data_IF_563325788618
#
_entry.id   IF_563325788618
#
_cell.length_a   1.000
_cell.length_b   1.000
_cell.length_c   1.000
_cell.angle_alpha   90.00
_cell.angle_beta   90.00
_cell.angle_gamma   90.00
#
_symmetry.space_group_name_H-M   'P 1'
#
loop_
_entity.id
_entity.type
_entity.pdbx_description
1 polymer ?
#
# COMPACT_ATOMS: atom_id res chain seq x y z
N UNK A 1 -21.16 0.85 -15.03
CA UNK A 1 -20.42 -0.55 -16.13
C UNK A 1 -20.21 -0.99 -15.47
N UNK A 2 -20.46 -2.53 -15.47
CA UNK A 2 -19.97 -3.64 -14.68
C UNK A 2 -18.46 -3.88 -14.97
N UNK A 3 -17.64 -3.55 -14.10
CA UNK A 3 -16.12 -4.29 -15.14
C UNK A 3 -16.23 -6.12 -14.57
N UNK A 4 -16.08 -6.42 -15.77
CA UNK A 4 -15.65 -8.17 -15.99
C UNK A 4 -14.11 -8.11 -16.15
N UNK A 5 -13.69 -9.15 -15.95
CA UNK A 5 -12.48 -9.98 -16.14
C UNK A 5 -11.96 -10.08 -17.64
N UNK A 6 -12.89 -9.73 -18.68
CA UNK A 6 -12.47 -9.73 -20.17
C UNK A 6 -12.20 -8.47 -20.36
N UNK A 7 -12.86 -6.75 -20.04
CA UNK A 7 -13.34 -5.68 -19.53
C UNK A 7 -11.47 -5.05 -19.26
N UNK A 8 -11.27 -6.26 -18.03
CA UNK A 8 -10.12 -5.78 -16.90
C UNK A 8 -9.04 -6.42 -17.89
N UNK A 9 -8.95 -7.38 -18.17
CA UNK A 9 -7.66 -7.91 -18.97
C UNK A 9 -7.44 -7.25 -20.33
N UNK A 10 -8.67 -6.67 -21.23
CA UNK A 10 -8.40 -5.75 -22.40
C UNK A 10 -7.76 -4.15 -22.06
N UNK A 11 -8.20 -3.81 -20.71
CA UNK A 11 -7.62 -2.98 -20.23
C UNK A 11 -6.31 -2.71 -20.23
N UNK A 12 -5.57 -3.76 -18.89
CA UNK A 12 -4.19 -4.21 -18.81
C UNK A 12 -3.58 -4.39 -20.26
N UNK A 13 -3.48 -5.13 -20.79
CA UNK A 13 -3.26 -5.19 -22.51
C UNK A 13 -3.25 -4.01 -22.96
N UNK A 14 -4.13 -3.06 -23.83
CA UNK A 14 -3.88 -1.86 -23.59
C UNK A 14 -3.07 -1.24 -23.13
N UNK A 15 -3.19 -1.22 -21.98
CA UNK A 15 -1.89 -0.71 -20.75
C UNK A 15 -0.86 -1.10 -21.45
N UNK A 16 -0.44 -1.99 -21.06
CA UNK A 16 0.98 -2.40 -21.57
C UNK A 16 1.44 -2.03 -22.57
N UNK A 17 0.76 -2.37 -23.72
CA UNK A 17 0.96 -1.92 -24.76
C UNK A 17 1.37 -0.94 -25.58
N UNK A 18 1.00 0.08 -24.45
CA UNK A 18 0.79 1.55 -24.83
C UNK A 18 2.13 2.14 -23.83
N UNK A 19 2.25 2.05 -22.67
CA UNK A 19 2.64 2.94 -21.79
C UNK A 19 3.91 2.23 -21.11
N UNK A 20 3.82 0.79 -20.61
CA UNK A 20 5.44 0.12 -19.59
C UNK A 20 5.18 -1.46 -20.19
N UNK A 21 6.52 -1.49 -20.29
CA UNK A 21 6.87 -3.17 -20.51
C UNK A 21 7.01 -3.59 -18.83
N UNK A 22 6.06 -4.30 -18.74
CA UNK A 22 6.01 -5.15 -17.13
C UNK A 22 7.26 -6.47 -17.51
N UNK A 23 7.99 -6.15 -16.04
CA UNK A 23 9.54 -7.07 -16.05
C UNK A 23 9.02 -8.34 -14.77
N UNK A 24 7.71 -7.90 -14.19
CA UNK A 24 7.26 -9.08 -13.29
C UNK A 24 5.58 -9.47 -13.03
N UNK A 25 5.41 -10.31 -12.25
CA UNK A 25 3.95 -10.76 -12.25
C UNK A 25 3.27 -9.23 -11.47
N UNK A 26 3.88 -8.58 -10.56
CA UNK A 26 3.92 -7.59 -9.49
C UNK A 26 3.55 -6.23 -10.03
N UNK A 27 4.21 -5.91 -11.40
CA UNK A 27 3.90 -5.16 -12.19
C UNK A 27 2.55 -5.12 -12.70
N UNK A 28 2.28 -6.57 -13.33
CA UNK A 28 0.56 -6.34 -14.10
C UNK A 28 -0.13 -6.48 -12.81
N UNK A 29 0.00 -7.15 -11.57
CA UNK A 29 -1.03 -6.72 -10.60
C UNK A 29 -1.23 -5.19 -10.16
N UNK A 30 0.07 -4.64 -9.75
CA UNK A 30 -0.19 -3.32 -9.63
C UNK A 30 -0.81 -2.39 -10.98
N UNK A 31 -0.47 -2.95 -11.73
CA UNK A 31 -1.32 -1.86 -13.29
C UNK A 31 -2.98 -2.31 -13.33
N UNK A 32 -3.46 -3.20 -12.62
CA UNK A 32 -4.49 -3.91 -12.88
C UNK A 32 -5.44 -3.31 -12.08
N UNK A 33 -4.31 -3.27 -10.34
CA UNK A 33 -5.10 -2.63 -9.48
C UNK A 33 -5.29 -1.32 -9.81
N UNK A 34 -4.38 -0.59 -10.36
CA UNK A 34 -4.78 0.88 -10.46
C UNK A 34 -5.52 1.09 -11.79
N UNK A 35 -6.10 0.76 -12.45
CA UNK A 35 -6.83 0.55 -13.50
C UNK A 35 -8.51 0.16 -12.75
N UNK A 36 -8.64 -0.89 -11.63
CA UNK A 36 -9.76 -0.53 -10.91
C UNK A 36 -9.86 0.01 -9.63
N UNK A 37 -8.91 0.36 -9.26
CA UNK A 37 -8.65 1.43 -8.02
C UNK A 37 -9.64 3.02 -8.98
N UNK A 38 -8.55 3.32 -9.81
CA UNK A 38 -9.25 4.62 -10.92
C UNK A 38 -11.01 4.36 -11.16
N UNK A 39 -11.18 3.10 -11.67
CA UNK A 39 -12.71 3.26 -11.85
C UNK A 39 -13.35 3.16 -10.58
N UNK A 40 -13.12 2.58 -9.45
CA UNK A 40 -13.64 2.67 -8.36
C UNK A 40 -13.92 4.36 -7.89
N UNK A 41 -12.84 5.16 -7.81
CA UNK A 41 -12.83 6.10 -7.87
C UNK A 41 -13.70 7.26 -8.45
N UNK A 42 -13.84 6.62 -9.91
CA UNK A 42 -15.17 7.49 -10.90
C UNK A 42 -16.13 7.31 -10.13
N UNK A 43 -16.60 6.26 -9.73
CA UNK A 43 -17.50 6.01 -9.11
C UNK A 43 -18.41 4.59 -10.87
N UNK A 44 -17.18 4.27 -11.39
CA UNK A 44 -18.46 3.41 -12.53
C UNK A 44 -18.52 1.60 -12.09
N UNK A 45 -17.90 1.57 -10.91
CA UNK A 45 -17.82 0.24 -10.27
C UNK A 45 -18.21 0.56 -9.23
N UNK A 46 -18.98 -0.53 -8.21
CA UNK A 46 -18.83 -0.76 -6.84
C UNK A 46 -18.10 -2.53 -6.30
N UNK A 47 -17.33 -2.99 -6.38
CA UNK A 47 -16.53 -3.98 -5.83
C UNK A 47 -16.25 -4.06 -4.75
N UNK A 48 -16.38 -5.53 -4.06
CA UNK A 48 -15.90 -5.91 -2.65
C UNK A 48 -14.45 -5.96 -2.80
N UNK A 49 -13.57 -4.81 -1.60
CA UNK A 49 -12.17 -5.93 -1.61
C UNK A 49 -11.97 -6.89 -2.10
N UNK A 50 -12.73 -7.77 -1.44
CA UNK A 50 -11.67 -9.55 -2.15
C UNK A 50 -12.13 -10.00 -3.46
N UNK A 51 -13.39 -9.87 -3.26
CA UNK A 51 -13.63 -9.73 -5.49
C UNK A 51 -12.48 -8.85 -6.10
N UNK A 52 -12.70 -7.46 -5.65
CA UNK A 52 -11.58 -7.23 -6.75
C UNK A 52 -9.94 -7.88 -6.76
N UNK A 53 -9.72 -8.04 -5.36
CA UNK A 53 -8.32 -9.51 -5.38
C UNK A 53 -8.14 -10.25 -6.40
N UNK A 54 -9.42 -11.06 -5.93
CA UNK A 54 -9.30 -12.20 -6.78
C UNK A 54 -9.10 -12.06 -8.65
N UNK A 55 -10.45 -11.00 -8.63
CA UNK A 55 -10.43 -10.59 -10.40
C UNK A 55 -9.15 -10.21 -11.00
N UNK A 56 -8.43 -8.97 -9.78
CA UNK A 56 -7.44 -8.89 -10.43
C UNK A 56 -6.41 -10.39 -10.78
N UNK A 57 -6.09 -10.94 -9.27
CA UNK A 57 -5.31 -12.41 -10.24
C UNK A 57 -5.55 -13.37 -11.04
N UNK A 58 -6.79 -12.92 -11.34
CA UNK A 58 -7.25 -14.14 -12.41
C UNK A 58 -6.90 -13.70 -13.63
N UNK A 59 -7.03 -12.06 -13.56
CA UNK A 59 -7.27 -11.36 -15.01
C UNK A 59 -5.16 -11.40 -15.44
N UNK A 60 -4.24 -11.42 -14.17
CA UNK A 60 -2.99 -11.15 -14.61
C UNK A 60 -2.53 -12.77 -14.93
N UNK A 61 -3.28 -13.33 -14.35
CA UNK A 61 -2.91 -15.53 -14.94
C UNK A 61 -3.47 -15.78 -16.13
N UNK A 62 -4.26 -14.90 -17.00
CA UNK A 62 -4.66 -15.19 -18.01
C UNK A 62 -3.76 -14.24 -18.83
N UNK A 63 -3.28 -13.40 -18.53
CA UNK A 63 -2.27 -12.13 -19.29
C UNK A 63 -1.45 -12.96 -19.82
N UNK A 64 -1.67 -12.65 -21.63
CA UNK A 64 -0.38 -12.65 -22.72
C UNK A 64 -0.14 -11.67 -22.93
N UNK A 65 1.35 -11.62 -22.98
CA UNK A 65 1.97 -10.72 -24.54
C UNK A 65 1.46 -10.34 -25.37
N UNK A 66 0.74 -9.78 -25.79
CA UNK A 66 0.31 -9.94 -27.65
C UNK A 66 1.16 -9.34 -28.20
N UNK A 67 2.00 -9.38 -29.20
CA UNK A 67 2.58 -8.55 -30.23
C UNK A 67 1.99 -7.93 -31.37
N UNK A 68 0.73 -7.84 -30.96
CA UNK A 68 -0.10 -7.96 -32.74
C UNK A 68 -1.02 -6.36 -32.34
N UNK A 69 -0.95 -5.66 -33.19
CA UNK A 69 -2.46 -4.12 -33.04
C UNK A 69 -3.32 -5.13 -32.71
N UNK A 70 -3.79 -5.44 -31.99
CA UNK A 70 -5.17 -5.59 -31.53
C UNK A 70 -6.17 -4.29 -31.50
N UNK A 71 -7.16 -4.07 -32.64
CA UNK A 71 -8.32 -3.01 -32.17
C UNK A 71 -8.77 -3.11 -31.20
N UNK A 72 -7.89 -1.78 -29.91
CA UNK A 72 -8.37 -0.72 -28.93
C UNK A 72 -9.87 -0.52 -28.97
N UNK A 73 -10.75 -0.53 -28.47
CA UNK A 73 -11.72 0.30 -28.61
C UNK A 73 -11.85 1.46 -27.81
N UNK A 74 -12.23 2.32 -28.47
CA UNK A 74 -11.96 4.10 -28.32
C UNK A 74 -11.96 3.96 -26.63
N UNK A 75 -13.21 3.46 -25.78
CA UNK A 75 -13.12 3.46 -24.63
C UNK A 75 -12.28 2.78 -23.50
N UNK A 76 -11.42 2.15 -24.20
CA UNK A 76 -10.90 1.49 -23.65
C UNK A 76 -9.54 2.26 -23.22
N UNK A 77 -9.31 2.81 -24.61
CA UNK A 77 -8.20 3.92 -25.28
C UNK A 77 -8.04 4.78 -24.28
N UNK A 78 -9.57 5.50 -23.81
CA UNK A 78 -9.45 6.47 -23.29
C UNK A 78 -8.85 5.93 -21.69
N UNK A 79 -9.33 5.32 -21.08
CA UNK A 79 -9.69 4.56 -19.72
C UNK A 79 -8.13 4.51 -19.67
N UNK A 80 -7.51 3.79 -20.19
CA UNK A 80 -5.81 3.46 -19.70
C UNK A 80 -5.05 4.86 -19.58
N UNK A 81 -5.52 5.67 -20.37
CA UNK A 81 -4.54 7.08 -20.28
C UNK A 81 -4.58 8.30 -19.20
N UNK A 82 -6.30 7.83 -19.09
CA UNK A 82 -6.39 8.81 -17.77
C UNK A 82 -5.87 8.02 -16.23
N UNK A 83 -5.80 6.55 -16.80
CA UNK A 83 -5.19 5.73 -15.66
C UNK A 83 -3.78 6.13 -15.53
N UNK A 84 -2.84 5.97 -16.60
CA UNK A 84 -1.54 6.67 -17.01
C UNK A 84 -1.41 7.65 -16.39
N UNK A 85 -2.07 8.72 -16.60
CA UNK A 85 -1.81 10.15 -16.01
C UNK A 85 -2.29 10.29 -14.47
N UNK A 86 -3.12 9.49 -14.27
CA UNK A 86 -3.39 9.61 -12.57
C UNK A 86 -2.58 9.10 -11.49
N UNK A 87 -1.80 7.94 -12.53
CA UNK A 87 -0.41 7.32 -11.76
C UNK A 87 0.63 8.04 -11.78
N UNK A 88 1.05 8.94 -12.70
CA UNK A 88 1.76 9.79 -12.94
C UNK A 88 1.83 10.55 -11.94
N UNK A 89 0.20 11.45 -11.87
CA UNK A 89 0.44 12.92 -10.88
C UNK A 89 0.11 12.46 -9.43
N UNK A 90 0.22 11.19 -8.86
CA UNK A 90 -0.27 10.57 -8.04
C UNK A 90 1.75 10.48 -7.47
N UNK A 91 2.19 10.15 -8.06
CA UNK A 91 4.22 9.16 -8.17
C UNK A 91 4.88 11.14 -7.94
N UNK A 92 4.13 11.41 -8.67
CA UNK A 92 4.81 13.39 -8.80
C UNK A 92 4.64 13.88 -7.28
N UNK A 93 3.29 13.55 -7.32
CA UNK A 93 2.69 14.22 -6.07
C UNK A 93 3.51 13.76 -4.67
N UNK A 94 3.36 12.20 -4.94
CA UNK A 94 4.10 11.97 -3.69
C UNK A 94 6.00 12.34 -3.51
N UNK A 95 6.19 11.73 -4.85
CA UNK A 95 7.98 12.38 -4.90
C UNK A 95 8.13 13.87 -4.43
N UNK A 96 7.44 14.92 -4.94
CA UNK A 96 7.37 16.73 -4.42
C UNK A 96 7.26 16.84 -3.31
N UNK A 97 5.72 15.66 -2.45
CA UNK A 97 5.86 16.07 -1.14
C UNK A 97 7.23 15.47 -0.37
N UNK A 98 8.04 14.37 -0.55
CA UNK A 98 9.09 13.69 -0.51
C UNK A 98 10.20 14.68 -0.49
N UNK A 99 10.46 14.86 -1.70
CA UNK A 99 11.52 16.55 -1.99
C UNK A 99 11.36 17.75 -0.87
N UNK A 100 9.90 18.07 -1.01
CA UNK A 100 9.40 19.34 0.32
C UNK A 100 10.30 18.65 1.90
N UNK A 101 9.79 17.29 2.22
CA UNK A 101 9.77 16.93 3.42
C UNK A 101 11.42 17.04 3.77
N UNK A 102 12.32 16.26 2.72
CA UNK A 102 13.42 16.09 2.58
C UNK A 102 14.29 17.54 2.88
N UNK A 103 13.81 18.37 2.48
CA UNK A 103 14.57 20.24 2.83
C UNK A 103 14.18 20.43 4.01
N UNK A 104 13.32 19.91 5.00
CA UNK A 104 12.74 20.30 6.34
C UNK A 104 13.07 19.27 7.67
N UNK A 105 13.87 17.93 7.06
CA UNK A 105 14.26 17.44 8.07
C UNK A 105 15.58 17.09 8.14
N UNK A 106 16.28 16.13 9.05
CA UNK A 106 18.07 15.69 8.81
C UNK A 106 17.73 14.63 8.18
N UNK A 107 18.36 14.93 6.92
CA UNK A 107 18.35 13.92 5.83
C UNK A 107 18.47 12.38 5.91
N UNK A 108 19.84 12.21 6.87
CA UNK A 108 20.10 10.91 7.42
C UNK A 108 19.15 9.68 7.85
N UNK A 109 18.32 10.66 8.90
CA UNK A 109 17.37 9.65 9.47
C UNK A 109 16.26 9.42 8.42
N UNK A 110 16.25 10.31 7.36
CA UNK A 110 15.06 10.08 6.33
C UNK A 110 15.03 9.12 5.45
N UNK A 111 16.26 9.22 5.15
CA UNK A 111 17.08 7.73 4.02
C UNK A 111 16.72 6.18 4.82
N UNK A 112 16.95 6.23 5.85
CA UNK A 112 16.53 5.13 6.84
C UNK A 112 15.35 4.49 6.53
N UNK A 113 14.19 5.80 6.63
CA UNK A 113 12.79 5.38 6.87
C UNK A 113 12.06 5.31 5.41
N UNK A 114 12.37 5.92 4.53
CA UNK A 114 12.20 5.79 3.36
C UNK A 114 10.95 5.04 2.57
N UNK A 115 10.84 4.06 2.57
CA UNK A 115 9.72 3.58 2.69
C UNK A 115 8.13 3.95 3.71
N UNK A 116 8.98 3.78 4.83
CA UNK A 116 7.89 4.01 5.42
C UNK A 116 7.07 5.81 6.00
N UNK A 117 8.21 6.74 5.36
CA UNK A 117 7.98 7.81 4.71
C UNK A 117 7.18 8.06 3.48
N UNK A 118 7.37 7.54 2.49
CA UNK A 118 6.42 7.45 1.37
C UNK A 118 5.19 6.94 1.59
N UNK A 119 5.04 6.18 2.67
CA UNK A 119 3.86 5.62 2.97
C UNK A 119 2.50 6.10 3.55
N UNK A 120 3.66 7.49 4.45
CA UNK A 120 2.98 8.47 5.16
C UNK A 120 2.78 9.57 4.71
N UNK A 121 2.88 9.58 3.39
CA UNK A 121 2.57 10.62 2.64
C UNK A 121 1.53 10.47 1.80
N UNK A 122 1.12 8.94 0.95
CA UNK A 122 0.05 8.60 0.82
C UNK A 122 -1.03 9.32 1.00
N UNK A 123 -1.75 9.44 2.29
CA UNK A 123 -2.27 9.76 2.65
C UNK A 123 -2.73 11.75 2.86
N UNK A 124 -1.78 12.16 2.26
CA UNK A 124 -1.58 13.98 2.49
C UNK A 124 -1.98 14.19 0.71
N UNK A 125 -1.21 13.47 -0.50
CA UNK A 125 -1.65 13.52 -1.54
C UNK A 125 -2.76 12.72 -2.22
N UNK A 126 -3.65 11.72 -1.90
CA UNK A 126 -4.27 11.05 -2.11
C UNK A 126 -5.51 10.69 -0.96
N UNK A 127 -6.72 10.61 -1.52
CA UNK A 127 -8.20 10.33 -0.68
C UNK A 127 -8.06 8.50 -1.50
N UNK A 128 -7.55 8.07 -1.62
CA UNK A 128 -7.43 6.67 -2.47
C UNK A 128 -7.60 5.68 -1.77
N UNK A 129 -7.86 4.54 -1.15
CA UNK A 129 -7.56 3.34 -0.53
C UNK A 129 -6.84 2.73 -1.76
N UNK A 130 -5.71 3.02 -2.00
CA UNK A 130 -4.89 2.34 -2.70
C UNK A 130 -4.58 1.03 -1.94
N UNK A 131 -4.35 -0.29 -3.03
CA UNK A 131 -4.52 -1.82 -3.10
C UNK A 131 -2.59 -2.09 -2.54
N UNK A 132 -2.53 -2.90 -1.72
CA UNK A 132 -1.53 -3.31 -1.47
C UNK A 132 -0.76 -3.73 -2.43
N UNK A 133 -0.83 -4.04 -2.98
CA UNK A 133 0.73 -4.42 -4.64
C UNK A 133 0.68 -2.85 -5.61
N UNK A 134 -0.33 -2.31 -5.21
CA UNK A 134 -0.42 -1.10 -6.09
C UNK A 134 0.54 -0.01 -5.08
N UNK A 135 0.16 0.25 -3.73
CA UNK A 135 1.23 0.82 -3.25
C UNK A 135 2.50 0.56 -2.93
N UNK A 136 2.68 -0.45 -3.28
CA UNK A 136 4.23 -1.25 -2.84
C UNK A 136 4.73 -0.63 -4.33
N UNK A 137 4.43 -1.03 -5.74
CA UNK A 137 4.55 -0.50 -6.57
C UNK A 137 5.10 0.59 -6.55
N UNK A 138 3.95 1.73 -6.33
CA UNK A 138 4.31 2.96 -5.95
C UNK A 138 5.33 3.44 -4.92
N UNK A 139 5.78 3.12 -3.69
CA UNK A 139 7.01 3.40 -3.76
C UNK A 139 8.04 2.71 -3.73
N UNK A 140 8.33 1.67 -4.56
CA UNK A 140 9.58 1.59 -5.26
C UNK A 140 9.47 2.38 -6.34
N UNK A 141 8.30 2.48 -7.52
CA UNK A 141 8.59 4.01 -8.14
C UNK A 141 9.14 5.39 -7.38
N UNK A 142 8.96 5.86 -6.80
CA UNK A 142 9.67 6.96 -6.17
C UNK A 142 10.79 6.84 -5.31
N UNK A 143 10.93 5.62 -4.18
CA UNK A 143 12.00 5.45 -4.19
C UNK A 143 13.26 5.64 -5.20
N UNK A 144 13.03 4.70 -6.44
CA UNK A 144 13.80 4.60 -7.50
C UNK A 144 14.18 5.84 -8.24
N UNK A 145 13.45 6.42 -8.06
CA UNK A 145 13.33 8.25 -8.40
C UNK A 145 13.90 9.45 -7.91
N UNK A 146 13.33 9.01 -6.21
CA UNK A 146 14.06 9.97 -5.69
C UNK A 146 15.92 9.97 -5.47
N UNK A 147 16.17 11.44 -5.72
CA UNK A 147 17.45 11.79 -5.34
C UNK A 147 18.02 12.98 -4.42
N UNK A 148 18.49 12.68 -3.40
CA UNK A 148 18.76 13.93 -2.15
C UNK A 148 19.34 15.01 -2.66
N UNK A 149 20.05 14.98 -3.66
CA UNK A 149 20.64 16.17 -4.15
C UNK A 149 20.09 16.78 -5.17
N UNK A 150 18.92 16.11 -5.50
CA UNK A 150 18.12 16.91 -6.57
C UNK A 150 16.88 17.50 -5.53
N UNK A 151 16.48 16.98 -5.15
CA UNK A 151 15.88 17.25 -3.15
C UNK A 151 15.62 18.61 -3.36
N UNK A 152 16.83 18.75 -2.45
CA UNK A 152 17.50 19.80 -1.81
C UNK A 152 17.50 21.55 -2.64
N UNK A 153 18.01 20.97 -3.94
CA UNK A 153 18.24 22.00 -4.80
C UNK A 153 17.12 22.50 -5.41
N UNK A 154 16.08 21.69 -5.37
CA UNK A 154 14.62 21.92 -6.23
C UNK A 154 13.70 22.94 -5.43
N UNK A 155 13.11 23.95 -6.45
CA UNK A 155 11.94 24.70 -6.27
C UNK A 155 10.49 23.59 -5.87
N UNK A 156 10.14 23.92 -4.74
CA UNK A 156 8.94 23.10 -4.18
C UNK A 156 8.16 24.21 -4.33
N UNK A 157 6.57 23.64 -5.02
CA UNK A 157 5.75 24.16 -5.12
C UNK A 157 5.21 23.89 -3.46
N UNK A 158 4.05 25.08 -3.47
CA UNK A 158 3.42 25.20 -2.17
C UNK A 158 2.27 24.29 -1.77
N UNK A 159 2.01 23.72 -2.44
CA UNK A 159 1.00 22.51 -2.41
C UNK A 159 1.79 21.16 -1.21
N UNK A 160 2.99 20.77 -2.01
CA UNK A 160 4.23 19.85 -1.15
C UNK A 160 4.54 19.99 0.13
N UNK A 161 5.03 21.62 -0.43
CA UNK A 161 5.60 22.21 1.16
C UNK A 161 4.35 22.26 2.16
N UNK A 162 3.40 22.55 1.97
CA UNK A 162 2.09 22.01 2.85
C UNK A 162 2.31 20.70 3.76
N UNK A 163 1.83 19.56 2.64
CA UNK A 163 1.69 18.36 3.07
C UNK A 163 3.15 17.85 3.51
N UNK A 164 4.58 18.35 3.31
CA UNK A 164 5.60 18.20 3.52
C UNK A 164 5.88 18.76 5.45
N UNK A 165 4.87 19.96 5.84
CA UNK A 165 4.47 20.05 7.15
C UNK A 165 3.74 19.56 8.17
N UNK A 166 2.27 19.24 7.48
CA UNK A 166 1.47 18.26 7.59
C UNK A 166 1.98 16.35 8.11
N UNK A 167 2.93 16.47 7.59
CA UNK A 167 3.72 14.94 7.51
C UNK A 167 5.11 15.32 8.68
N UNK A 168 5.41 16.15 9.03
CA UNK A 168 6.42 16.82 10.01
C UNK A 168 5.87 16.79 11.44
N UNK A 169 4.00 17.21 11.27
CA UNK A 169 3.48 17.07 12.37
C UNK A 169 2.98 15.85 12.95
N UNK A 170 2.51 14.85 11.79
CA UNK A 170 2.30 13.48 12.00
C UNK A 170 3.40 12.58 12.24
N UNK A 171 4.68 12.57 12.51
CA UNK A 171 5.66 11.90 12.87
C UNK A 171 5.19 12.42 13.90
N UNK A 172 5.61 13.41 14.47
CA UNK A 172 5.72 13.53 16.20
C UNK A 172 4.91 12.63 16.76
N UNK A 173 3.56 12.24 16.52
CA UNK A 173 2.98 10.94 17.37
C UNK A 173 3.39 9.71 16.82
N UNK A 174 4.61 10.06 16.70
CA UNK A 174 4.59 8.14 16.32
C UNK A 174 4.17 7.25 17.78
N UNK A 175 4.73 7.53 18.87
CA UNK A 175 4.05 6.65 19.96
C UNK A 175 3.04 7.01 19.87
N UNK A 176 1.85 7.84 19.76
CA UNK A 176 -0.02 7.40 19.39
C UNK A 176 0.27 6.83 18.45
N UNK A 177 0.63 6.66 17.45
CA UNK A 177 0.49 5.96 16.17
C UNK A 177 0.59 3.95 16.92
N UNK A 178 1.90 4.51 17.06
CA UNK A 178 2.22 2.87 17.75
C UNK A 178 1.14 2.52 18.75
N UNK A 179 0.51 2.93 19.61
CA UNK A 179 -0.18 2.76 20.73
C UNK A 179 -1.49 2.18 19.90
N UNK A 180 -1.84 3.05 18.99
CA UNK A 180 -3.43 3.32 18.38
C UNK A 180 -3.04 1.73 17.39
N UNK A 181 -2.07 1.51 17.02
CA UNK A 181 -1.37 0.16 15.96
C UNK A 181 -2.12 -0.97 17.60
N UNK A 182 -0.94 -0.68 18.11
CA UNK A 182 -1.06 -2.21 19.66
C UNK A 182 -2.50 -2.34 19.71
N UNK A 183 -3.28 -1.24 20.13
CA UNK A 183 -4.64 -1.52 20.90
C UNK A 183 -5.45 -2.18 19.39
N UNK A 184 -5.32 -1.83 18.30
CA UNK A 184 -6.24 -2.23 17.20
C UNK A 184 -5.80 -3.64 16.67
N UNK A 185 -4.39 -4.31 16.81
CA UNK A 185 -4.12 -5.20 16.65
C UNK A 185 -4.03 -5.98 18.03
N UNK A 186 -4.11 -5.62 19.19
CA UNK A 186 -4.82 -6.22 20.17
C UNK A 186 -6.32 -6.81 20.24
N UNK A 187 -7.24 -6.17 19.41
CA UNK A 187 -8.43 -6.54 19.62
C UNK A 187 -8.79 -7.69 19.43
N UNK A 188 -8.65 -9.02 20.20
CA UNK A 188 -9.16 -9.89 19.58
C UNK A 188 -10.64 -10.15 18.78
N UNK A 189 -11.52 -9.02 18.66
CA UNK A 189 -12.60 -9.09 18.09
C UNK A 189 -12.17 -9.17 16.54
N UNK A 190 -11.12 -7.79 16.03
CA UNK A 190 -10.78 -7.73 14.97
C UNK A 190 -9.72 -8.61 14.45
N UNK A 191 -9.09 -9.95 15.37
CA UNK A 191 -8.81 -10.74 14.95
C UNK A 191 -9.33 -12.04 14.07
N UNK A 192 -10.39 -12.36 15.24
CA UNK A 192 -11.60 -13.06 15.02
C UNK A 192 -12.49 -12.91 13.60
N UNK A 193 -12.82 -11.76 13.85
CA UNK A 193 -14.04 -11.07 12.73
C UNK A 193 -12.65 -10.60 11.43
N UNK A 194 -12.75 -11.56 10.19
CA UNK A 194 -12.02 -11.53 9.34
C UNK A 194 -12.56 -9.91 8.68
N UNK A 195 -11.89 -9.00 9.18
CA UNK A 195 -12.77 -7.36 8.69
C UNK A 195 -11.97 -7.76 6.97
N UNK A 196 -13.04 -7.24 5.81
CA UNK A 196 -12.38 -7.57 4.73
C UNK A 196 -11.26 -5.85 4.50
N UNK A 197 -12.02 -5.37 5.62
CA UNK A 197 -10.91 -3.83 5.64
C UNK A 197 -11.09 -3.54 6.61
N UNK A 198 -9.75 -2.45 7.83
CA UNK A 198 -10.39 -1.70 8.73
C UNK A 198 -11.14 -0.02 8.41
N UNK A 199 -11.50 0.33 8.62
CA UNK A 199 -12.75 1.07 8.64
C UNK A 199 -11.95 2.55 9.44
N UNK A 200 -11.83 3.88 8.77
CA UNK A 200 -11.50 4.58 9.61
C UNK A 200 -12.43 5.17 10.72
N UNK A 201 -13.54 4.42 10.76
CA UNK A 201 -14.60 4.62 11.72
C UNK A 201 -14.19 3.84 13.11
N UNK A 202 -13.58 2.96 12.43
CA UNK A 202 -12.84 2.04 13.93
C UNK A 202 -11.92 2.12 14.33
N UNK A 203 -10.66 2.95 13.55
CA UNK A 203 -9.42 3.55 13.89
C UNK A 203 -10.07 5.38 14.43
N UNK A 204 -10.81 5.84 14.60
CA UNK A 204 -11.36 6.99 15.05
C UNK A 204 -11.74 6.67 16.35
N UNK A 205 -12.62 5.57 16.52
CA UNK A 205 -13.27 4.92 17.84
C UNK A 205 -12.13 4.57 18.76
N UNK A 206 -10.99 3.81 18.49
CA UNK A 206 -9.72 3.35 19.44
C UNK A 206 -8.97 4.70 19.88
N UNK A 207 -8.54 5.54 18.70
CA UNK A 207 -8.31 7.21 18.90
C UNK A 207 -8.72 7.90 20.24
N UNK A 208 -10.39 7.80 19.79
CA UNK A 208 -11.14 8.68 21.03
C UNK A 208 -10.89 7.66 22.48
N UNK A 209 -10.97 6.18 22.60
CA UNK A 209 -10.30 5.85 23.86
C UNK A 209 -9.06 6.31 24.47
N UNK A 210 -7.74 6.40 23.26
CA UNK A 210 -6.67 6.46 24.07
C UNK A 210 -6.58 7.72 24.33
N UNK A 211 -7.30 8.35 24.00
CA UNK A 211 -6.97 10.30 23.90
C UNK A 211 -8.04 10.85 25.11
N UNK A 212 -9.38 9.77 25.45
CA UNK A 212 -9.73 10.12 26.81
C UNK A 212 -9.41 9.15 27.46
N UNK A 213 -8.64 8.72 28.17
CA UNK A 213 -8.01 8.05 29.26
C UNK A 213 -6.51 8.64 29.76
N UNK A 214 -7.18 8.97 31.41
CA UNK A 214 -6.25 9.65 31.86
C UNK A 214 -4.94 9.50 31.68
N UNK A 215 -3.88 8.08 31.59
CA UNK A 215 -3.34 7.81 31.25
C UNK A 215 -1.95 8.64 30.58
N UNK A 216 -2.66 9.58 29.39
CA UNK A 216 -1.52 9.81 28.84
C UNK A 216 -2.26 11.30 27.50
N UNK A 217 -1.50 12.25 28.04
CA UNK A 217 -1.79 13.38 27.69
C UNK A 217 -1.10 14.03 26.41
N UNK A 218 -2.33 13.65 24.77
CA UNK A 218 -1.52 13.92 24.33
C UNK A 218 -2.22 15.19 23.09
N UNK A 219 -1.76 16.20 23.09
CA UNK A 219 -1.68 17.54 22.57
C UNK A 219 -1.63 17.70 20.86
N UNK A 220 -2.81 16.15 20.33
CA UNK A 220 -3.28 16.66 19.20
C UNK A 220 -4.48 17.23 18.21
N UNK A 221 -4.21 18.24 17.98
CA UNK A 221 -5.48 19.09 16.63
C UNK A 221 -5.89 17.88 15.89
N UNK A 222 -7.58 18.64 15.95
CA UNK A 222 -8.21 17.60 14.74
C UNK A 222 -7.66 17.32 13.76
N UNK A 223 -7.08 18.11 12.56
CA UNK A 223 -6.11 18.14 11.55
C UNK A 223 -5.32 16.80 11.66
N UNK A 224 -4.59 16.99 12.62
CA UNK A 224 -3.62 15.82 12.96
C UNK A 224 -4.36 14.75 12.96
N UNK A 225 -5.53 14.79 13.54
CA UNK A 225 -6.07 13.08 14.46
C UNK A 225 -6.68 12.79 13.07
N UNK A 226 -7.47 13.37 12.18
CA UNK A 226 -7.64 13.34 11.08
C UNK A 226 -6.84 12.08 10.17
N UNK A 227 -5.27 12.87 9.96
CA UNK A 227 -4.49 12.36 8.98
C UNK A 227 -3.79 11.25 9.93
N UNK A 228 -3.94 11.09 11.04
CA UNK A 228 -3.19 9.72 11.49
C UNK A 228 -4.46 8.62 11.12
N UNK A 229 -5.80 8.75 11.87
CA UNK A 229 -6.93 7.64 11.17
C UNK A 229 -6.54 7.33 9.95
N UNK A 230 -6.37 8.16 8.98
CA UNK A 230 -6.07 7.91 7.53
C UNK A 230 -5.03 7.01 7.64
N UNK A 231 -3.81 7.35 8.15
CA UNK A 231 -2.64 6.76 8.12
C UNK A 231 -2.90 5.14 8.54
N UNK A 232 -2.96 5.32 9.99
CA UNK A 232 -3.28 3.88 10.36
C UNK A 232 -4.19 2.89 9.78
N UNK A 233 -5.27 3.48 8.91
CA UNK A 233 -6.39 2.63 8.26
C UNK A 233 -5.45 2.39 6.88
N UNK A 234 -4.70 3.02 6.35
CA UNK A 234 -4.16 2.94 4.95
C UNK A 234 -3.07 1.41 5.47
N UNK A 235 -1.93 1.77 6.65
CA UNK A 235 -0.77 1.12 6.34
C UNK A 235 -1.71 -0.70 7.23
N UNK A 236 -2.63 -0.30 8.01
CA UNK A 236 -3.57 -1.48 8.23
C UNK A 236 -3.82 -2.18 7.01
N UNK A 237 -4.45 -1.57 6.33
CA UNK A 237 -5.36 -2.04 4.93
C UNK A 237 -4.06 -2.90 4.47
N UNK A 238 -3.18 -2.15 3.91
CA UNK A 238 -1.95 -2.82 3.10
C UNK A 238 -1.29 -3.93 4.19
N UNK A 239 -1.26 -4.11 5.13
CA UNK A 239 -1.25 -5.03 6.18
C UNK A 239 -2.03 -6.47 5.79
N UNK A 240 -3.16 -6.43 5.96
CA UNK A 240 -4.53 -7.40 5.84
C UNK A 240 -3.98 -8.12 4.54
N UNK A 241 -4.02 -6.76 3.44
CA UNK A 241 -4.18 -7.28 2.10
C UNK A 241 -2.99 -8.62 1.50
N UNK A 242 -2.17 -9.00 2.87
CA UNK A 242 -1.52 -10.03 2.40
C UNK A 242 -2.17 -11.18 1.43
N UNK A 243 -1.16 -11.69 0.13
CA UNK A 243 -1.55 -13.11 -0.22
C UNK A 243 -2.34 -13.81 0.73
N UNK A 244 -3.00 -14.64 0.07
CA UNK A 244 -3.47 -15.57 0.73
C UNK A 244 -2.14 -16.59 1.08
N UNK A 245 -1.56 -17.34 2.20
CA UNK A 245 -0.76 -18.17 2.32
C UNK A 245 -0.51 -18.70 0.92
N UNK A 246 0.73 -18.85 0.25
CA UNK A 246 0.96 -19.68 -0.88
C UNK A 246 1.03 -21.63 -0.55
N UNK A 247 0.93 -21.42 1.09
CA UNK A 247 0.39 -22.76 1.20
C UNK A 247 -0.68 -22.89 2.15
N UNK A 248 -1.40 -23.96 2.34
CA UNK A 248 -2.48 -24.04 3.41
C UNK A 248 -2.06 -23.99 4.67
N UNK A 249 -2.91 -23.95 5.35
CA UNK A 249 -2.44 -24.07 6.94
C UNK A 249 -1.83 -25.21 7.26
N UNK A 250 -2.10 -26.00 6.41
CA UNK A 250 -1.84 -28.21 6.27
C UNK A 250 -0.42 -28.08 5.85
N UNK A 251 -0.23 -26.99 4.97
CA UNK A 251 1.00 -27.08 4.79
C UNK A 251 1.98 -26.49 5.27
N UNK A 252 1.70 -25.52 5.80
CA UNK A 252 2.55 -24.56 6.57
C UNK A 252 2.74 -25.56 8.11
N UNK A 253 1.73 -26.45 8.51
CA UNK A 253 2.19 -27.30 9.73
C UNK A 253 2.77 -28.33 9.38
N UNK A 254 2.74 -28.82 8.23
CA UNK A 254 3.67 -29.86 7.83
C UNK A 254 4.81 -29.89 7.54
N UNK A 255 5.17 -28.17 6.95
CA UNK A 255 6.57 -27.60 6.88
C UNK A 255 7.58 -27.52 8.30
N UNK A 256 6.85 -27.01 9.12
CA UNK A 256 6.83 -26.77 10.84
C UNK A 256 7.35 -28.28 11.23
N UNK A 257 6.89 -29.27 11.12
CA UNK A 257 6.80 -30.55 11.67
C UNK A 257 7.84 -31.29 10.87
N UNK A 258 8.04 -31.14 9.62
CA UNK A 258 9.24 -31.33 8.45
C UNK A 258 10.86 -30.75 9.12
N UNK A 259 10.52 -29.75 9.40
CA UNK A 259 12.24 -28.40 9.93
C UNK A 259 12.34 -28.79 11.29
N UNK A 260 11.05 -29.24 12.30
CA UNK A 260 10.85 -30.19 13.76
C UNK A 260 11.86 -30.99 13.43
N UNK A 261 11.50 -32.06 12.91
CA UNK A 261 12.17 -32.84 12.27
C UNK A 261 13.05 -33.24 12.41
N UNK A 262 13.74 -32.33 11.10
CA UNK A 262 14.93 -32.11 10.52
C UNK A 262 16.04 -31.47 11.60
N UNK A 263 15.63 -30.45 12.80
CA UNK A 263 16.49 -30.47 14.34
C UNK A 263 16.78 -31.31 14.59
N UNK A 264 15.76 -32.02 14.89
CA UNK A 264 16.37 -33.09 15.87
C UNK A 264 17.33 -34.28 15.11
N UNK A 265 17.40 -34.59 14.13
CA UNK A 265 17.75 -35.42 13.79
C UNK A 265 19.43 -35.11 13.46
N UNK A 266 19.49 -33.58 13.03
CA UNK A 266 20.83 -32.78 12.62
C UNK A 266 21.38 -32.42 14.38
N UNK A 267 20.70 -33.42 15.53
CA UNK A 267 21.81 -33.06 16.84
C UNK A 267 22.40 -34.10 16.54
N UNK A 268 23.81 -33.95 16.74
CA UNK A 268 24.63 -35.18 17.14
C UNK A 268 24.51 -35.80 18.39
N UNK A 269 24.48 -37.09 17.90
CA UNK A 269 23.92 -37.70 19.31
C UNK A 269 25.29 -37.51 20.37
N UNK A 270 25.26 -37.27 21.72
CA UNK A 270 25.91 -36.89 23.03
C UNK A 270 27.32 -38.00 23.14
N UNK A 271 28.28 -37.59 22.54
CA UNK A 271 29.07 -38.58 22.50
C UNK A 271 29.15 -39.27 24.12
N UNK A 272 28.76 -40.57 24.01
CA UNK A 272 28.87 -41.54 25.42
C UNK A 272 30.82 -41.56 25.55
N UNK A 273 30.65 -40.75 26.20
CA UNK A 273 32.84 -40.93 27.01
C UNK A 273 32.24 -41.91 28.28
N UNK A 274 33.35 -43.47 28.08
CA UNK A 274 32.97 -44.02 28.77
C UNK A 274 32.85 -44.22 29.95
#
# INVERSE_FOLDING_TARGET
>A
MIVTERSLLASLQAYVNRFETPTSREDLLAIASSILTFQQKQGSIAIAPNQAEALIQQVVDQFKSTTGSSVIEANTDTLVQEVNQWRQSLEDQVLNTLNAYAQKVQPEKMLDLLPDTILSILPLVESAQLRKVEAESLIQQVKSKFNLTNALAQVIDPKSLANAEKLVQLLKFENLEKLLQDSLLGNQDLINHTLENVTESLVENELAKILGGDAVNFDIDVDAQQLMIKQVTLKLNLMQSSTPPSKSNEEISAQIDDEIERFKSSRPTPFRLF
#
